data_IF_388977781877
#
_entry.id   IF_388977781877
#
_cell.length_a   1.000
_cell.length_b   1.000
_cell.length_c   1.000
_cell.angle_alpha   90.00
_cell.angle_beta   90.00
_cell.angle_gamma   90.00
#
_symmetry.space_group_name_H-M   'P 1'
#
loop_
_entity.id
_entity.type
_entity.pdbx_description
1 polymer ?
#
# COMPACT_ATOMS: atom_id res chain seq x y z
N UNK A 1 39.36 -6.47 -32.93
CA UNK A 1 39.25 -6.01 -31.20
C UNK A 1 37.71 -6.19 -30.70
N UNK A 2 37.87 -6.73 -30.03
CA UNK A 2 36.71 -6.90 -29.43
C UNK A 2 36.60 -5.98 -28.08
N UNK A 3 35.10 -5.22 -28.52
CA UNK A 3 34.54 -4.42 -27.05
C UNK A 3 33.70 -4.64 -26.47
N UNK A 4 34.40 -5.28 -25.14
CA UNK A 4 33.97 -5.72 -24.09
C UNK A 4 33.10 -4.91 -22.69
N UNK A 5 31.34 -4.92 -23.50
CA UNK A 5 30.83 -3.84 -22.76
C UNK A 5 30.36 -3.88 -21.33
N UNK A 6 30.92 -4.27 -20.57
CA UNK A 6 30.66 -4.12 -19.18
C UNK A 6 29.55 -3.39 -18.72
N UNK A 7 28.88 -3.77 -18.29
CA UNK A 7 27.05 -3.11 -17.81
C UNK A 7 27.79 -2.89 -16.12
N UNK A 8 27.41 -1.09 -15.83
CA UNK A 8 27.68 -0.66 -14.39
C UNK A 8 26.90 -1.58 -13.24
N UNK A 9 27.53 -2.51 -13.05
CA UNK A 9 26.68 -3.51 -12.18
C UNK A 9 25.62 -2.20 -10.88
N UNK A 10 24.61 -2.79 -10.71
CA UNK A 10 23.78 -1.33 -9.79
C UNK A 10 23.78 -1.72 -8.41
N UNK A 11 25.08 -1.28 -7.72
CA UNK A 11 25.10 -1.03 -6.66
C UNK A 11 23.79 -1.16 -5.56
N UNK A 12 23.51 -1.89 -5.17
CA UNK A 12 22.44 -2.47 -4.21
C UNK A 12 22.87 -1.46 -2.65
N UNK A 13 22.73 -0.24 -2.72
CA UNK A 13 22.70 0.21 -1.28
C UNK A 13 22.22 -0.25 0.02
N UNK A 14 23.02 -1.39 0.53
CA UNK A 14 22.31 -2.15 1.42
C UNK A 14 21.71 -0.92 2.99
N UNK A 15 20.61 -0.74 2.98
CA UNK A 15 20.24 0.43 4.02
C UNK A 15 20.57 -0.03 5.17
N UNK A 16 21.78 0.34 5.97
CA UNK A 16 22.13 -0.26 7.45
C UNK A 16 20.64 -0.07 8.26
N UNK A 17 19.98 -1.15 8.67
CA UNK A 17 19.14 -1.10 9.31
C UNK A 17 19.98 -0.84 10.94
N UNK A 18 18.91 0.54 11.16
CA UNK A 18 19.88 0.82 12.53
C UNK A 18 18.67 0.30 13.60
N UNK A 19 19.18 -0.60 14.73
CA UNK A 19 18.61 -0.48 15.46
C UNK A 19 17.55 0.12 16.67
N UNK A 20 16.21 -0.18 16.67
CA UNK A 20 15.07 0.64 17.07
C UNK A 20 15.20 0.64 18.85
N UNK A 21 15.04 1.76 19.15
CA UNK A 21 16.33 2.52 20.45
C UNK A 21 14.48 2.57 21.16
N UNK A 22 14.18 2.38 22.51
CA UNK A 22 13.08 2.25 23.32
C UNK A 22 12.69 4.20 23.50
N UNK A 23 13.47 4.47 23.01
CA UNK A 23 13.41 6.51 22.68
C UNK A 23 12.33 6.36 21.64
N UNK A 24 12.38 5.66 20.69
CA UNK A 24 11.62 5.62 19.29
C UNK A 24 10.28 5.24 19.25
N UNK A 25 10.25 4.31 20.63
CA UNK A 25 9.00 4.10 20.82
C UNK A 25 8.07 5.29 21.86
N UNK A 26 9.02 5.72 23.00
CA UNK A 26 8.09 6.42 23.68
C UNK A 26 7.58 7.80 23.07
N UNK A 27 8.67 8.17 21.95
CA UNK A 27 8.47 9.50 20.39
C UNK A 27 7.14 8.96 20.24
N UNK A 28 6.98 7.75 19.53
CA UNK A 28 5.62 6.95 19.22
C UNK A 28 4.49 7.29 20.19
N UNK A 29 4.41 6.52 21.05
CA UNK A 29 3.63 6.74 22.21
C UNK A 29 3.29 8.31 22.22
N UNK A 30 3.96 9.33 22.74
CA UNK A 30 3.70 10.52 22.83
C UNK A 30 3.30 11.39 22.00
N UNK A 31 3.73 11.31 20.75
CA UNK A 31 3.81 11.95 19.72
C UNK A 31 2.72 11.78 18.43
N UNK A 32 2.40 10.20 18.37
CA UNK A 32 1.78 9.89 17.31
C UNK A 32 0.17 9.00 18.15
N UNK A 33 0.74 8.34 19.34
CA UNK A 33 -0.87 8.17 20.03
C UNK A 33 -1.34 8.57 20.95
N UNK A 34 -1.12 9.80 21.29
CA UNK A 34 -0.75 10.87 22.10
C UNK A 34 -1.00 10.29 24.14
N UNK A 35 -0.37 9.34 24.33
CA UNK A 35 -0.26 8.69 25.78
C UNK A 35 0.32 9.76 25.87
N UNK A 36 0.26 9.60 27.35
CA UNK A 36 1.06 9.66 28.27
C UNK A 36 2.19 9.25 29.08
N UNK A 37 3.11 9.89 29.35
CA UNK A 37 4.84 9.29 29.91
C UNK A 37 4.10 8.21 30.86
N UNK A 38 3.43 8.38 32.12
CA UNK A 38 2.63 7.42 32.65
C UNK A 38 2.00 6.31 32.44
N UNK A 39 1.29 6.56 31.64
CA UNK A 39 0.39 5.45 30.33
C UNK A 39 1.78 4.27 30.06
N UNK A 40 2.71 4.85 28.95
CA UNK A 40 3.43 4.31 28.46
C UNK A 40 4.83 3.37 29.30
N UNK A 41 4.69 3.85 30.60
CA UNK A 41 5.19 2.74 31.29
C UNK A 41 5.14 2.05 32.67
N UNK A 42 3.64 2.11 32.33
CA UNK A 42 3.17 1.31 33.32
C UNK A 42 2.36 0.27 32.59
N UNK A 43 2.11 0.07 31.27
CA UNK A 43 1.81 -0.36 29.71
C UNK A 43 2.78 -1.73 29.16
N UNK A 44 1.92 -2.70 29.31
CA UNK A 44 3.24 -3.72 28.62
C UNK A 44 3.47 -3.93 27.76
N UNK A 45 4.68 -4.32 27.50
CA UNK A 45 5.18 -4.20 26.26
C UNK A 45 4.20 -5.11 24.89
N UNK A 46 4.05 -5.75 25.18
CA UNK A 46 2.77 -6.98 24.37
C UNK A 46 1.45 -5.86 23.84
N UNK A 47 0.92 -5.14 24.84
CA UNK A 47 -0.34 -4.12 24.60
C UNK A 47 0.37 -3.30 24.18
N UNK A 48 1.18 -2.50 24.17
CA UNK A 48 1.76 -1.21 23.82
C UNK A 48 1.86 -1.31 22.04
N UNK A 49 2.48 -2.71 21.61
CA UNK A 49 2.39 -3.23 20.31
C UNK A 49 1.18 -3.68 19.77
N UNK A 50 0.58 -4.07 20.37
CA UNK A 50 -1.27 -3.97 20.32
C UNK A 50 -1.66 -2.84 19.65
N UNK A 51 -1.63 -1.96 20.98
CA UNK A 51 -2.93 -0.44 21.02
C UNK A 51 -1.67 -0.04 19.08
N UNK A 52 -0.55 -0.15 18.92
CA UNK A 52 0.05 0.73 17.85
C UNK A 52 -0.15 -0.09 16.66
N UNK A 53 -0.40 -1.38 16.57
CA UNK A 53 -1.32 -2.22 15.21
C UNK A 53 -2.40 -1.63 14.66
N UNK A 54 -3.33 -1.50 15.90
CA UNK A 54 -4.50 -0.77 15.43
C UNK A 54 -4.73 0.19 15.42
N UNK A 55 -3.76 1.15 16.14
CA UNK A 55 -3.83 2.61 15.46
C UNK A 55 -3.25 3.25 14.40
N UNK A 56 -2.09 2.49 13.43
CA UNK A 56 -2.06 2.22 12.24
C UNK A 56 -2.52 1.45 11.57
N UNK A 57 -3.26 0.72 11.53
CA UNK A 57 -4.58 0.19 11.01
C UNK A 57 -5.99 1.11 10.73
N UNK A 58 -5.91 1.88 11.62
CA UNK A 58 -7.00 2.98 11.95
C UNK A 58 -6.38 3.88 10.64
N UNK A 59 -5.04 4.26 11.22
CA UNK A 59 -4.58 5.49 9.98
C UNK A 59 -4.42 5.22 8.74
N UNK A 60 -4.60 3.82 8.35
CA UNK A 60 -4.15 3.32 6.92
C UNK A 60 -5.56 3.09 6.26
N UNK A 61 -6.91 2.94 7.25
CA UNK A 61 -8.24 3.24 6.96
C UNK A 61 -9.09 4.41 6.39
N UNK A 62 -8.26 5.47 7.44
CA UNK A 62 -8.37 6.75 7.39
C UNK A 62 -7.98 7.33 6.35
N UNK A 63 -6.46 7.42 5.93
CA UNK A 63 -6.01 7.51 4.58
C UNK A 63 -7.30 6.98 3.62
N UNK A 64 -6.80 5.83 3.09
CA UNK A 64 -7.46 4.91 1.87
C UNK A 64 -8.74 5.85 1.53
N UNK A 65 -9.90 6.00 2.54
CA UNK A 65 -11.06 6.75 3.22
C UNK A 65 -11.00 8.32 2.26
N UNK A 66 -10.09 8.80 2.65
CA UNK A 66 -9.75 10.50 2.43
C UNK A 66 -9.10 10.00 1.09
N UNK A 67 -8.36 9.27 0.64
CA UNK A 67 -7.71 9.89 -1.04
C UNK A 67 -8.78 9.22 -1.56
N UNK A 68 -9.67 8.24 -1.60
CA UNK A 68 -10.62 7.50 -2.24
C UNK A 68 -12.13 9.29 -2.50
N UNK A 69 -12.11 9.78 -1.49
CA UNK A 69 -13.04 10.67 -1.30
C UNK A 69 -12.16 12.06 -2.70
N UNK A 70 -11.00 12.22 -2.51
CA UNK A 70 -10.69 13.34 -3.16
C UNK A 70 -11.00 12.71 -4.52
N UNK A 71 -10.33 11.28 -4.36
CA UNK A 71 -10.53 11.15 -6.36
C UNK A 71 -11.66 11.11 -6.37
N UNK A 72 -12.90 10.75 -6.09
CA UNK A 72 -14.35 11.10 -6.76
C UNK A 72 -14.61 12.79 -6.37
N UNK A 73 -14.43 13.60 -5.87
CA UNK A 73 -14.52 14.62 -5.82
C UNK A 73 -13.65 16.00 -7.05
N UNK A 74 -12.29 14.80 -7.37
CA UNK A 74 -11.69 15.37 -8.70
C UNK A 74 -12.18 15.07 -10.32
N UNK A 75 -12.61 13.49 -10.02
CA UNK A 75 -14.09 12.96 -10.92
C UNK A 75 -14.72 13.70 -11.46
N UNK A 76 -15.64 14.34 -10.37
CA UNK A 76 -16.61 14.84 -10.43
C UNK A 76 -16.47 17.11 -11.09
N UNK A 77 -15.47 17.41 -10.80
CA UNK A 77 -14.88 18.42 -10.91
C UNK A 77 -14.56 18.68 -12.44
N UNK A 78 -13.75 17.14 -13.29
CA UNK A 78 -13.30 17.15 -14.54
C UNK A 78 -14.58 16.76 -15.47
N UNK A 79 -15.54 15.86 -14.96
CA UNK A 79 -16.46 15.79 -15.32
C UNK A 79 -17.81 16.90 -15.80
N UNK A 80 -17.28 17.87 -14.95
CA UNK A 80 -18.51 19.36 -14.93
C UNK A 80 -17.93 19.66 -16.48
N UNK A 81 -16.50 19.48 -16.43
CA UNK A 81 -16.18 20.68 -17.76
C UNK A 81 -16.07 19.94 -18.68
N UNK A 82 -16.19 18.63 -19.21
CA UNK A 82 -16.32 17.45 -20.05
C UNK A 82 -17.74 17.48 -20.32
N UNK A 83 -17.64 17.06 -22.04
CA UNK A 83 -18.76 17.06 -22.95
C UNK A 83 -19.35 15.50 -22.40
N UNK A 84 -20.74 15.62 -22.47
CA UNK A 84 -21.57 14.09 -21.94
C UNK A 84 -20.78 12.79 -22.56
N UNK A 85 -20.28 12.99 -23.78
CA UNK A 85 -19.84 12.27 -24.06
C UNK A 85 -17.81 11.80 -24.02
N UNK A 86 -17.89 12.62 -23.39
CA UNK A 86 -16.19 12.10 -23.00
C UNK A 86 -16.27 12.35 -21.43
N UNK A 87 -17.21 12.32 -20.99
CA UNK A 87 -17.55 11.85 -19.28
C UNK A 87 -16.37 10.23 -18.55
N UNK A 88 -15.65 10.85 -17.76
CA UNK A 88 -15.02 9.77 -16.82
C UNK A 88 -16.41 8.68 -16.00
N UNK A 89 -16.53 7.51 -16.65
CA UNK A 89 -17.51 6.81 -15.46
C UNK A 89 -16.75 5.80 -14.57
N UNK A 90 -15.26 5.47 -14.68
CA UNK A 90 -14.52 4.44 -13.77
C UNK A 90 -13.12 5.56 -13.03
N UNK A 91 -13.36 6.00 -11.71
CA UNK A 91 -12.79 6.79 -11.14
C UNK A 91 -11.47 6.11 -11.10
N UNK A 92 -10.60 5.00 -11.38
CA UNK A 92 -9.45 4.26 -11.92
C UNK A 92 -8.76 5.11 -12.95
N UNK A 93 -9.53 5.61 -13.83
CA UNK A 93 -8.94 6.17 -15.45
C UNK A 93 -8.36 7.57 -14.97
N UNK A 94 -8.71 8.01 -13.66
CA UNK A 94 -7.90 9.44 -13.17
C UNK A 94 -6.67 8.89 -12.31
N UNK A 95 -6.07 8.06 -11.84
CA UNK A 95 -5.56 7.66 -11.04
C UNK A 95 -5.70 6.04 -10.48
N UNK A 96 -4.59 5.16 -10.02
CA UNK A 96 -4.75 3.94 -9.42
C UNK A 96 -3.53 3.54 -8.19
N UNK A 97 -4.48 3.71 -6.97
CA UNK A 97 -4.04 3.53 -6.30
C UNK A 97 -3.34 2.58 -5.87
N UNK A 98 -1.93 2.54 -4.90
CA UNK A 98 -1.17 1.05 -4.66
C UNK A 98 -1.88 -0.30 -4.33
N UNK A 99 -2.71 0.11 -3.36
CA UNK A 99 -3.45 -0.72 -2.69
C UNK A 99 -4.59 -1.63 -3.76
N UNK A 100 -4.51 -1.00 -4.94
CA UNK A 100 -5.66 -1.52 -5.71
C UNK A 100 -4.80 -1.74 -6.99
N UNK A 101 -3.25 -1.83 -7.03
CA UNK A 101 -2.87 -2.60 -8.37
C UNK A 101 -2.67 -3.64 -7.89
N UNK A 102 -2.21 -3.80 -6.09
CA UNK A 102 -1.90 -5.30 -5.62
C UNK A 102 -3.17 -5.99 -5.72
N UNK A 103 -4.49 -5.41 -5.76
CA UNK A 103 -5.52 -6.29 -6.38
C UNK A 103 -5.66 -6.66 -7.26
N UNK A 104 -5.55 -6.23 -8.69
CA UNK A 104 -5.94 -6.47 -9.63
C UNK A 104 -4.60 -7.79 -10.04
N UNK A 105 -3.23 -7.39 -9.47
CA UNK A 105 -2.38 -8.18 -10.12
C UNK A 105 -2.81 -9.99 -9.38
N UNK A 106 -3.43 -9.92 -8.50
CA UNK A 106 -3.56 -11.13 -7.70
C UNK A 106 -5.17 -11.86 -8.11
N UNK A 107 -5.69 -10.75 -8.77
CA UNK A 107 -7.04 -11.05 -8.97
C UNK A 107 -6.32 -11.92 -10.99
N UNK A 108 -5.57 -11.01 -11.49
CA UNK A 108 -5.15 -11.94 -12.41
C UNK A 108 -4.05 -13.14 -12.88
N UNK A 109 -3.52 -12.90 -11.66
CA UNK A 109 -3.00 -14.27 -11.46
C UNK A 109 -3.96 -15.53 -10.51
N UNK A 110 -4.70 -15.51 -10.36
CA UNK A 110 -5.78 -16.16 -10.07
C UNK A 110 -6.61 -16.85 -11.08
N UNK A 111 -7.35 -15.37 -11.88
CA UNK A 111 -7.69 -16.21 -13.32
C UNK A 111 -6.64 -17.08 -14.29
N UNK A 112 -5.19 -16.81 -14.16
CA UNK A 112 -4.08 -17.51 -15.31
C UNK A 112 -3.93 -18.98 -14.52
N UNK A 113 -4.50 -18.97 -13.12
CA UNK A 113 -3.91 -20.38 -12.68
C UNK A 113 -5.24 -21.18 -12.54
N UNK A 114 -6.51 -20.40 -12.74
CA UNK A 114 -7.30 -21.58 -12.79
C UNK A 114 -7.98 -21.92 -14.10
N UNK A 115 -7.46 -20.65 -15.29
CA UNK A 115 -7.13 -21.43 -16.95
C UNK A 115 -6.13 -22.44 -17.23
N UNK A 116 -5.03 -22.28 -16.67
CA UNK A 116 -4.60 -23.40 -16.96
C UNK A 116 -4.43 -24.73 -16.03
N UNK A 117 -5.03 -24.57 -15.02
CA UNK A 117 -5.77 -25.54 -14.22
C UNK A 117 -6.88 -26.18 -15.05
N UNK A 118 -7.98 -25.78 -15.80
CA UNK A 118 -8.73 -26.43 -16.64
C UNK A 118 -8.37 -26.53 -18.30
N UNK A 119 -7.28 -26.21 -18.45
CA UNK A 119 -6.52 -26.94 -19.60
C UNK A 119 -6.14 -28.22 -19.23
N UNK A 120 -5.23 -28.51 -18.31
CA UNK A 120 -4.77 -29.54 -17.22
C UNK A 120 -5.65 -30.03 -17.94
N UNK A 121 -7.27 -30.79 -17.12
CA UNK A 121 -8.14 -31.15 -16.98
C UNK A 121 -8.29 -31.59 -18.54
N UNK A 122 -8.96 -30.70 -18.94
CA UNK A 122 -9.16 -31.16 -20.73
C UNK A 122 -8.38 -32.17 -21.41
N UNK A 123 -7.03 -32.20 -21.09
CA UNK A 123 -6.05 -32.72 -21.76
C UNK A 123 -6.53 -34.64 -21.52
N UNK A 124 -6.56 -34.85 -20.25
CA UNK A 124 -6.67 -36.12 -18.90
C UNK A 124 -7.88 -36.50 -19.84
N UNK A 125 -8.96 -36.14 -20.58
CA UNK A 125 -9.95 -36.60 -21.13
C UNK A 125 -9.99 -37.09 -22.65
#
# INVERSE_FOLDING_TARGET
PANNGQSPGKRRFKKKVEPVRIDDYLGIALGVMGMTVMEFEEMLLHDFFLKLYYHNLKEEHSYRTTAELVRLQTLTLVNIQLLKKDKIKDPRLLWVFPWERDRLENTQERKEMNIDSIMKMGKLL
#
